data_IF_269230583837
#
_entry.id   IF_269230583837
#
_cell.length_a   1.000
_cell.length_b   1.000
_cell.length_c   1.000
_cell.angle_alpha   90.00
_cell.angle_beta   90.00
_cell.angle_gamma   90.00
#
_symmetry.space_group_name_H-M   'P 1'
#
loop_
_entity.id
_entity.type
_entity.pdbx_description
1 polymer ?
#
# COMPACT_ATOMS: atom_id res chain seq x y z
N UNK A 1 1.80 -7.76 19.38
CA UNK A 1 2.76 -6.82 19.43
C UNK A 1 2.49 -5.73 18.37
N UNK A 2 1.78 -4.55 18.23
CA UNK A 2 1.37 -3.51 17.66
C UNK A 2 2.71 -3.44 16.55
N UNK A 3 2.31 -3.85 15.24
CA UNK A 3 2.74 -3.26 14.08
C UNK A 3 2.26 -1.57 14.21
N UNK A 4 2.61 -0.74 14.47
CA UNK A 4 2.38 0.65 14.67
C UNK A 4 1.67 0.77 12.88
N UNK A 5 0.46 1.40 12.81
CA UNK A 5 -0.48 2.17 11.88
C UNK A 5 0.49 3.33 11.61
N UNK A 6 0.73 3.12 10.09
CA UNK A 6 1.32 4.35 9.38
C UNK A 6 0.71 5.65 9.60
N UNK A 7 0.74 6.41 10.66
CA UNK A 7 -0.09 7.79 11.17
C UNK A 7 -1.23 7.22 12.04
N UNK A 8 -1.68 7.36 13.48
CA UNK A 8 -2.31 7.59 13.98
C UNK A 8 -2.86 8.67 13.97
N UNK A 9 -3.85 9.27 13.25
CA UNK A 9 -4.18 10.83 13.15
C UNK A 9 -5.32 10.38 13.44
N UNK A 10 -6.17 11.65 14.74
CA UNK A 10 -6.95 11.08 15.49
C UNK A 10 -8.48 11.57 14.79
N UNK A 11 -9.25 10.77 15.34
CA UNK A 11 -10.72 10.14 13.88
C UNK A 11 -11.10 11.25 13.85
N UNK A 12 -10.73 12.58 13.84
CA UNK A 12 -11.82 13.69 13.48
C UNK A 12 -10.95 14.78 12.57
N UNK A 13 -10.04 14.11 11.78
CA UNK A 13 -9.74 15.19 10.72
C UNK A 13 -9.51 14.37 9.33
N UNK A 14 -10.98 14.04 9.43
CA UNK A 14 -11.44 13.51 8.17
C UNK A 14 -11.82 14.71 6.65
N UNK A 15 -10.72 15.31 6.25
CA UNK A 15 -10.77 15.75 5.07
C UNK A 15 -10.98 15.47 4.39
N UNK A 16 -11.93 15.36 3.17
CA UNK A 16 -12.34 14.55 2.36
C UNK A 16 -11.27 14.85 1.17
N UNK A 17 -10.95 13.90 0.47
CA UNK A 17 -10.00 13.31 -0.80
C UNK A 17 -10.22 14.44 -1.64
N UNK A 18 -9.32 15.68 -1.64
CA UNK A 18 -9.38 16.65 -2.54
C UNK A 18 -8.79 16.30 -3.53
N UNK A 19 -9.28 15.84 -4.83
CA UNK A 19 -8.79 15.57 -6.28
C UNK A 19 -7.36 16.89 -6.19
N UNK A 20 -6.34 16.49 -5.84
CA UNK A 20 -5.14 17.14 -6.35
C UNK A 20 -4.59 16.45 -7.78
N UNK A 21 -5.36 17.74 -8.95
CA UNK A 21 -4.96 17.41 -10.22
C UNK A 21 -3.60 18.07 -10.02
N UNK A 22 -2.36 16.96 -10.23
CA UNK A 22 -1.02 17.35 -10.13
C UNK A 22 -1.04 17.15 -11.67
N UNK A 23 -0.41 18.55 -12.27
CA UNK A 23 -0.09 18.38 -14.12
C UNK A 23 0.55 16.89 -14.24
N UNK A 24 -0.02 16.13 -15.11
CA UNK A 24 0.40 14.97 -15.71
C UNK A 24 1.01 14.60 -15.91
N UNK A 25 2.22 13.81 -15.25
CA UNK A 25 3.58 13.06 -15.76
C UNK A 25 3.15 11.81 -17.17
N UNK A 26 3.70 12.20 -17.99
CA UNK A 26 3.22 11.41 -19.33
C UNK A 26 3.51 10.00 -18.52
N UNK A 27 2.46 9.67 -19.19
CA UNK A 27 3.00 7.83 -19.41
C UNK A 27 3.86 7.50 -19.71
N UNK A 28 4.96 6.45 -18.69
CA UNK A 28 5.68 6.19 -18.95
C UNK A 28 5.65 5.17 -19.76
N UNK A 29 5.96 5.10 -20.99
CA UNK A 29 6.58 4.19 -21.85
C UNK A 29 7.38 2.74 -21.56
N UNK A 30 6.18 1.93 -21.21
CA UNK A 30 6.53 0.75 -19.88
C UNK A 30 7.81 -0.31 -20.84
N UNK A 31 8.19 -0.08 -21.87
CA UNK A 31 8.61 -1.10 -22.81
C UNK A 31 9.99 -0.88 -22.69
N UNK A 32 10.50 0.10 -21.68
CA UNK A 32 12.28 0.76 -21.66
C UNK A 32 12.51 -0.06 -20.25
N UNK A 33 13.39 -1.16 -19.78
CA UNK A 33 14.01 -1.35 -18.97
C UNK A 33 14.46 -0.14 -18.07
N UNK A 34 13.54 0.94 -17.39
CA UNK A 34 14.29 2.08 -16.69
C UNK A 34 15.21 1.49 -15.47
N UNK A 35 16.23 2.23 -15.44
CA UNK A 35 17.05 1.96 -13.94
C UNK A 35 15.99 1.90 -13.19
N UNK A 36 16.32 1.19 -12.07
CA UNK A 36 15.60 1.31 -10.67
C UNK A 36 15.32 2.57 -10.40
N UNK A 37 16.75 3.38 -10.53
CA UNK A 37 17.40 4.86 -10.03
C UNK A 37 17.08 5.59 -11.12
N UNK A 38 16.25 5.52 -11.64
CA UNK A 38 15.55 6.92 -12.35
C UNK A 38 13.75 6.89 -12.26
N UNK A 39 13.59 5.71 -11.53
CA UNK A 39 11.51 5.86 -11.03
C UNK A 39 12.03 6.16 -9.31
N UNK A 40 10.62 6.50 -9.43
CA UNK A 40 10.13 7.27 -7.77
C UNK A 40 9.72 5.71 -6.97
N UNK A 41 9.76 6.11 -5.79
CA UNK A 41 9.10 4.97 -5.18
C UNK A 41 7.78 5.01 -4.83
N UNK A 42 6.80 4.07 -4.54
CA UNK A 42 5.59 3.99 -3.66
C UNK A 42 5.68 2.63 -2.69
N UNK A 43 6.17 3.23 -1.98
CA UNK A 43 5.93 2.71 -0.50
C UNK A 43 4.54 2.26 0.15
N UNK A 44 3.61 1.39 0.12
CA UNK A 44 3.36 0.76 0.49
C UNK A 44 2.84 0.01 1.51
N UNK A 45 1.88 0.11 2.43
CA UNK A 45 1.28 -0.88 4.00
C UNK A 45 -0.65 -1.54 3.98
N UNK A 46 -0.57 -2.61 3.98
CA UNK A 46 -2.07 -2.84 4.02
C UNK A 46 -2.49 -3.61 5.09
N UNK A 47 -3.62 -3.05 5.81
CA UNK A 47 -4.00 -3.95 6.44
C UNK A 47 -5.42 -4.94 5.69
N UNK A 48 -5.65 -6.19 6.57
CA UNK A 48 -6.40 -7.23 5.90
C UNK A 48 -7.10 -7.91 6.83
N UNK A 49 -8.61 -8.70 6.61
CA UNK A 49 -9.30 -9.14 7.37
C UNK A 49 -8.50 -10.55 7.60
N UNK A 50 -7.65 -11.11 6.81
CA UNK A 50 -6.40 -12.14 7.02
C UNK A 50 -5.70 -12.20 5.58
N UNK A 51 -4.53 -13.55 5.39
CA UNK A 51 -4.03 -13.39 5.08
C UNK A 51 -3.91 -14.11 3.27
N UNK A 52 -4.90 -14.41 2.83
CA UNK A 52 -4.93 -14.83 1.35
C UNK A 52 -6.03 -13.77 0.55
N UNK A 53 -5.15 -13.33 -0.42
CA UNK A 53 -5.49 -12.15 -1.25
C UNK A 53 -6.70 -12.91 -1.70
N UNK A 54 -7.32 -14.24 -1.91
CA UNK A 54 -8.08 -14.63 -2.63
C UNK A 54 -9.90 -14.48 -2.10
N UNK A 55 -9.19 -14.65 -0.66
CA UNK A 55 -10.69 -14.86 0.39
C UNK A 55 -10.69 -13.48 1.32
N UNK A 56 -9.78 -12.78 1.18
CA UNK A 56 -9.82 -11.54 2.60
C UNK A 56 -9.52 -10.45 1.61
N UNK A 57 -10.16 -9.27 2.69
CA UNK A 57 -10.40 -7.82 2.53
C UNK A 57 -9.32 -6.56 2.16
N UNK A 58 -9.22 -5.62 1.82
CA UNK A 58 -8.40 -4.76 2.26
C UNK A 58 -9.24 -3.83 3.51
N UNK A 59 -8.55 -3.22 4.58
CA UNK A 59 -9.07 -2.57 5.49
C UNK A 59 -8.55 -1.19 5.79
N UNK A 60 -7.40 -1.35 5.40
CA UNK A 60 -6.78 0.22 5.26
C UNK A 60 -5.46 -0.12 4.50
N UNK A 61 -5.41 1.37 3.30
CA UNK A 61 -4.15 1.02 2.51
C UNK A 61 -3.35 2.34 3.68
N UNK A 62 -2.25 2.46 3.09
CA UNK A 62 -1.33 3.85 3.11
C UNK A 62 -0.23 3.38 1.85
N UNK A 63 -0.14 4.81 1.85
CA UNK A 63 1.02 5.25 0.46
C UNK A 63 1.69 6.57 0.48
N UNK A 64 3.20 5.89 0.43
CA UNK A 64 4.42 7.06 0.77
C UNK A 64 4.96 6.91 -0.83
N UNK A 65 4.42 8.15 -1.24
CA UNK A 65 5.18 8.27 -2.57
C UNK A 65 6.50 8.67 -2.61
N UNK A 66 7.62 8.72 -3.23
CA UNK A 66 9.06 9.67 -3.54
C UNK A 66 9.57 9.64 -4.66
N UNK A 67 10.18 10.86 -4.96
CA UNK A 67 11.46 10.68 -6.55
C UNK A 67 12.12 9.64 -5.89
N UNK A 68 13.08 9.17 -7.18
CA UNK A 68 13.66 8.62 -6.85
C UNK A 68 15.07 8.57 -6.11
N UNK A 69 15.70 9.45 -5.48
CA UNK A 69 16.37 9.74 -4.38
C UNK A 69 16.04 9.80 -3.36
N UNK A 70 14.25 9.17 -2.83
CA UNK A 70 13.73 8.41 -2.18
C UNK A 70 13.26 10.06 -1.26
N UNK A 71 13.18 11.24 -1.55
CA UNK A 71 12.76 12.15 -1.04
C UNK A 71 11.23 12.35 -1.29
N UNK A 72 10.45 12.41 0.10
CA UNK A 72 8.71 12.31 -0.24
C UNK A 72 8.07 13.38 -0.68
N UNK A 73 7.53 12.83 -2.10
CA UNK A 73 6.51 13.63 -2.71
C UNK A 73 5.39 13.92 -1.80
N UNK A 74 4.42 13.12 -1.89
CA UNK A 74 3.20 12.83 -0.83
C UNK A 74 3.03 11.82 -0.28
N UNK A 75 1.91 11.73 0.98
CA UNK A 75 1.30 10.26 1.40
C UNK A 75 -0.07 10.59 1.46
N UNK A 76 -0.42 9.74 2.20
CA UNK A 76 -1.89 9.65 2.38
C UNK A 76 -2.31 8.18 3.10
N UNK A 77 -3.66 7.79 3.93
CA UNK A 77 -3.74 6.71 4.00
C UNK A 77 -5.36 6.72 3.45
N UNK A 78 -6.34 5.44 4.04
CA UNK A 78 -7.77 5.56 3.97
C UNK A 78 -8.18 3.80 4.54
N UNK A 79 -9.08 3.93 5.70
CA UNK A 79 -9.62 2.79 5.70
C UNK A 79 -10.76 2.51 4.40
N UNK A 80 -10.76 1.30 4.55
CA UNK A 80 -11.68 0.52 3.26
C UNK A 80 -12.68 -0.04 4.14
N UNK A 81 -14.44 -0.09 3.93
CA UNK A 81 -15.36 -0.58 4.24
C UNK A 81 -15.20 -2.24 3.19
N UNK A 82 -15.12 -3.04 3.84
CA UNK A 82 -15.21 -4.11 2.95
C UNK A 82 -16.60 -4.85 2.66
N UNK A 83 -17.17 -4.29 3.18
CA UNK A 83 -18.89 -4.43 2.89
C UNK A 83 -19.89 -4.83 4.43
N UNK A 84 -20.56 -5.02 4.40
CA UNK A 84 -21.73 -4.93 5.57
C UNK A 84 -21.50 -6.66 6.23
N UNK A 85 -21.06 -7.58 5.10
CA UNK A 85 -21.32 -8.83 5.91
C UNK A 85 -19.68 -9.72 5.90
N UNK A 86 -18.77 -8.64 5.88
CA UNK A 86 -17.39 -8.57 6.13
C UNK A 86 -17.41 -8.86 7.57
N UNK A 87 -16.43 -10.13 8.48
CA UNK A 87 -15.84 -9.99 9.74
C UNK A 87 -14.47 -9.36 9.43
N UNK A 88 -14.16 -8.06 10.14
CA UNK A 88 -13.05 -7.49 10.14
C UNK A 88 -11.68 -8.65 10.29
N UNK A 89 -11.72 -9.79 11.03
CA UNK A 89 -10.39 -10.50 11.56
C UNK A 89 -9.99 -10.02 12.72
N UNK A 90 -8.25 -10.53 12.74
CA UNK A 90 -7.37 -10.74 13.86
C UNK A 90 -7.36 -8.91 14.64
N UNK A 91 -8.85 -8.34 14.98
CA UNK A 91 -8.41 -6.96 15.48
C UNK A 91 -7.41 -6.66 16.37
N UNK A 92 -6.51 -7.99 17.41
CA UNK A 92 -5.10 -7.68 17.89
C UNK A 92 -4.26 -7.47 16.90
N UNK A 93 -4.25 -8.11 15.36
CA UNK A 93 -3.50 -7.56 14.97
C UNK A 93 -3.26 -6.23 14.13
N UNK A 94 -4.11 -5.67 13.36
CA UNK A 94 -4.36 -4.81 12.85
C UNK A 94 -5.16 -3.67 13.59
N UNK A 95 -5.98 -4.31 14.59
CA UNK A 95 -6.33 -2.84 15.43
C UNK A 95 -7.69 -2.52 15.54
N UNK A 96 -7.94 -2.62 13.87
CA UNK A 96 -9.35 -2.48 13.43
C UNK A 96 -10.06 -3.00 14.02
N UNK A 97 -11.55 -1.65 13.83
CA UNK A 97 -12.95 -2.82 14.96
C UNK A 97 -14.15 -2.36 13.32
N UNK A 98 -14.82 -3.21 13.11
CA UNK A 98 -15.89 -3.13 12.10
C UNK A 98 -16.66 -1.43 12.19
N UNK A 99 -16.76 -0.85 13.77
CA UNK A 99 -17.59 0.36 13.98
C UNK A 99 -16.35 1.62 13.22
N UNK A 100 -15.09 1.21 13.25
CA UNK A 100 -13.98 1.86 12.77
C UNK A 100 -14.29 2.76 11.38
N UNK A 101 -14.95 1.52 10.26
CA UNK A 101 -14.57 1.70 9.10
C UNK A 101 -16.36 2.00 8.58
N UNK A 102 -17.21 1.98 9.19
CA UNK A 102 -18.24 2.65 9.07
C UNK A 102 -18.42 3.94 8.49
N UNK A 103 -19.02 4.75 7.12
CA UNK A 103 -18.47 5.39 6.37
C UNK A 103 -16.78 5.92 5.79
N UNK A 104 -16.24 4.87 5.90
CA UNK A 104 -15.24 4.75 4.71
C UNK A 104 -15.24 4.36 3.02
N UNK A 105 -14.63 5.24 2.17
CA UNK A 105 -14.87 4.23 0.82
C UNK A 105 -14.61 2.97 0.89
N UNK A 106 -15.37 1.94 -0.55
CA UNK A 106 -14.97 1.10 -0.59
C UNK A 106 -13.85 1.50 -1.37
N UNK A 107 -13.09 -0.18 -1.59
CA UNK A 107 -11.78 -0.16 -2.70
C UNK A 107 -11.90 0.38 -3.87
N UNK A 108 -12.89 0.01 -4.68
CA UNK A 108 -13.29 0.58 -5.89
C UNK A 108 -13.35 2.36 -5.98
N UNK A 109 -13.71 2.91 -4.84
CA UNK A 109 -13.51 4.60 -4.62
C UNK A 109 -12.36 4.97 -4.88
N UNK A 110 -11.48 4.34 -4.40
CA UNK A 110 -9.83 4.81 -4.08
C UNK A 110 -9.27 4.18 -5.14
N UNK A 111 -9.66 2.81 -6.00
CA UNK A 111 -8.48 1.87 -6.71
C UNK A 111 -7.91 2.87 -8.27
N UNK A 112 -8.67 3.86 -8.62
CA UNK A 112 -8.25 4.88 -9.79
C UNK A 112 -7.36 5.73 -9.43
N UNK A 113 -7.28 6.11 -7.90
CA UNK A 113 -6.21 7.01 -7.11
C UNK A 113 -4.84 5.87 -7.26
N UNK A 114 -5.20 4.86 -6.19
CA UNK A 114 -4.17 4.12 -6.16
C UNK A 114 -3.35 3.08 -7.47
N UNK A 115 -4.32 3.08 -8.71
CA UNK A 115 -3.57 2.70 -9.98
C UNK A 115 -2.63 4.12 -10.29
N UNK A 116 -3.34 5.40 -10.46
CA UNK A 116 -2.41 6.04 -10.82
C UNK A 116 -1.33 6.58 -10.02
N UNK A 117 -1.18 6.37 -8.54
CA UNK A 117 0.14 6.42 -7.75
C UNK A 117 0.82 5.40 -7.91
N UNK A 118 0.81 4.28 -8.68
CA UNK A 118 1.82 3.48 -8.36
C UNK A 118 2.75 3.29 -9.47
N UNK A 119 1.48 3.77 -10.92
CA UNK A 119 2.15 4.01 -12.18
C UNK A 119 3.45 4.44 -12.22
N UNK A 120 4.30 3.52 -12.93
CA UNK A 120 5.81 4.49 -13.53
C UNK A 120 6.65 4.40 -11.94
N UNK A 121 6.22 3.71 -11.11
CA UNK A 121 6.94 3.79 -9.60
C UNK A 121 7.36 2.24 -9.51
N UNK A 122 8.07 2.61 -8.35
CA UNK A 122 8.85 0.99 -7.85
C UNK A 122 7.92 0.69 -6.56
N UNK A 123 7.39 -0.75 -6.57
CA UNK A 123 6.55 -0.92 -5.31
C UNK A 123 7.52 -1.05 -4.09
N UNK A 124 7.28 -0.67 -3.21
CA UNK A 124 8.06 -1.05 -1.78
C UNK A 124 7.91 -1.39 -0.72
N UNK A 125 7.38 -2.64 -0.22
CA UNK A 125 6.29 -2.87 1.23
C UNK A 125 7.26 -4.10 1.50
N UNK A 126 7.00 -3.80 3.05
CA UNK A 126 7.52 -4.63 4.11
C UNK A 126 7.11 -6.09 4.51
N UNK A 127 7.48 -7.83 3.44
CA UNK A 127 6.33 -8.37 3.05
C UNK A 127 6.10 -8.39 1.33
N UNK A 128 6.53 -7.71 0.49
CA UNK A 128 5.93 -7.13 -0.83
C UNK A 128 5.43 -8.08 -1.07
N UNK A 129 4.89 -9.49 -0.87
CA UNK A 129 4.77 -10.43 -1.75
C UNK A 129 3.31 -9.98 -1.61
N UNK A 130 3.13 -9.78 0.30
CA UNK A 130 1.77 -9.51 1.03
C UNK A 130 0.65 -8.73 0.07
N UNK A 131 1.62 -7.16 0.17
CA UNK A 131 0.88 -6.19 -0.23
C UNK A 131 0.30 -6.27 -1.95
N UNK A 132 1.49 -6.65 -2.66
CA UNK A 132 1.60 -6.95 -4.14
C UNK A 132 -0.03 -7.59 -4.66
N UNK A 133 0.39 -9.04 -3.39
CA UNK A 133 -1.25 -10.06 -4.03
C UNK A 133 -2.24 -9.44 -3.92
N UNK A 134 -2.42 -9.00 -2.33
CA UNK A 134 -3.56 -8.34 -2.26
C UNK A 134 -4.36 -7.15 -3.35
N UNK A 135 -3.08 -6.28 -3.85
CA UNK A 135 -3.57 -5.58 -4.19
C UNK A 135 -3.79 -5.88 -5.85
N UNK A 136 -2.97 -6.81 -5.83
CA UNK A 136 -3.10 -7.50 -8.06
C UNK A 136 -4.60 -8.36 -7.75
N UNK A 137 -4.94 -8.81 -6.84
CA UNK A 137 -6.20 -10.12 -6.54
C UNK A 137 -7.60 -9.00 -6.65
N UNK A 138 -7.25 -7.17 -6.25
CA UNK A 138 -8.27 -6.23 -5.54
C UNK A 138 -8.81 -5.50 -7.17
N UNK A 139 -7.39 -5.18 -7.61
CA UNK A 139 -7.29 -4.14 -8.96
C UNK A 139 -6.92 -4.93 -10.38
N UNK A 140 -6.34 -6.40 -10.03
CA UNK A 140 -6.21 -7.08 -11.46
C UNK A 140 -7.22 -6.93 -12.57
N UNK A 141 -8.50 -7.60 -12.11
CA UNK A 141 -10.05 -7.52 -12.51
C UNK A 141 -10.69 -6.30 -13.39
N UNK A 142 -10.35 -5.21 -13.01
CA UNK A 142 -11.18 -3.77 -13.15
C UNK A 142 -10.08 -2.91 -13.96
N UNK A 143 -9.35 -2.79 -13.81
CA UNK A 143 -7.76 -1.86 -13.40
C UNK A 143 -6.42 -2.09 -14.67
N UNK A 144 -6.96 -3.17 -15.27
CA UNK A 144 -5.71 -3.72 -15.86
C UNK A 144 -4.46 -3.57 -15.38
N UNK A 145 -3.92 -3.74 -14.05
CA UNK A 145 -3.01 -3.35 -13.89
C UNK A 145 -2.41 -5.08 -13.09
N UNK A 146 -1.20 -5.41 -13.62
CA UNK A 146 -0.98 -6.18 -13.79
C UNK A 146 0.07 -5.65 -12.63
N UNK A 147 -0.26 -5.76 -11.75
CA UNK A 147 0.71 -5.10 -10.76
C UNK A 147 1.89 -5.86 -10.17
N UNK A 148 1.74 -7.28 -10.36
CA UNK A 148 2.35 -8.28 -9.83
C UNK A 148 3.34 -8.76 -11.00
N UNK A 149 3.41 -8.60 -12.34
CA UNK A 149 4.48 -9.11 -13.53
C UNK A 149 5.12 -7.95 -14.06
N UNK A 150 4.86 -6.65 -14.24
CA UNK A 150 5.30 -5.44 -14.61
C UNK A 150 5.95 -4.28 -13.76
N UNK A 151 5.61 -4.08 -12.42
CA UNK A 151 5.70 -2.70 -11.45
C UNK A 151 6.84 -3.57 -10.86
N UNK A 152 8.28 -2.88 -11.18
CA UNK A 152 9.61 -3.47 -10.38
C UNK A 152 8.70 -3.48 -8.75
N UNK A 153 9.01 -3.95 -7.66
CA UNK A 153 9.19 -4.23 -6.41
C UNK A 153 10.15 -4.62 -5.80
N UNK A 154 10.12 -3.65 -4.38
CA UNK A 154 11.08 -4.14 -3.78
C UNK A 154 10.70 -4.21 -2.49
N UNK A 155 10.78 -5.76 -1.72
CA UNK A 155 10.83 -6.26 -0.15
C UNK A 155 11.86 -6.09 1.01
N UNK A 156 11.48 -4.94 1.44
CA UNK A 156 12.36 -4.62 2.61
C UNK A 156 12.56 -5.72 3.52
N UNK A 157 11.81 -6.47 3.80
CA UNK A 157 12.22 -8.12 4.84
C UNK A 157 12.78 -8.57 4.06
N UNK A 158 12.86 -8.85 2.26
CA UNK A 158 14.08 -9.50 2.26
C UNK A 158 15.54 -8.84 1.49
N UNK A 159 15.47 -7.45 1.50
CA UNK A 159 16.85 -6.52 1.71
C UNK A 159 17.45 -6.87 3.18
N UNK A 160 16.45 -6.37 4.36
CA UNK A 160 16.92 -6.67 5.32
C UNK A 160 18.09 -7.91 5.68
N UNK A 161 17.34 -9.04 5.22
CA UNK A 161 18.01 -10.63 5.69
C UNK A 161 19.26 -10.38 4.50
N UNK A 162 19.84 -9.31 3.72
CA UNK A 162 21.02 -9.22 3.26
C UNK A 162 22.09 -8.49 3.66
N UNK A 163 21.29 -7.74 4.15
CA UNK A 163 22.07 -6.35 4.44
C UNK A 163 22.28 -5.62 5.75
N UNK A 164 21.23 -6.77 6.68
CA UNK A 164 21.04 -5.75 7.89
C UNK A 164 21.41 -7.35 9.07
N UNK A 165 22.31 -6.68 9.69
CA UNK A 165 22.54 -8.34 11.26
C UNK A 165 21.79 -7.55 12.28
N UNK A 166 20.27 -8.08 12.05
CA UNK A 166 19.00 -7.86 12.67
C UNK A 166 18.71 -9.42 13.86
N UNK A 167 17.75 -9.73 15.03
CA UNK A 167 17.77 -10.68 15.92
C UNK A 167 16.26 -10.98 14.95
N UNK A 168 15.74 -10.03 13.93
CA UNK A 168 14.61 -9.83 13.82
C UNK A 168 14.02 -9.35 12.54
N UNK A 169 13.09 -10.10 11.51
CA UNK A 169 13.08 -9.44 10.52
C UNK A 169 11.49 -8.82 10.24
N UNK A 170 11.04 -8.12 11.39
CA UNK A 170 10.15 -7.46 11.73
C UNK A 170 10.52 -5.80 11.57
N UNK A 171 9.36 -5.42 10.92
CA UNK A 171 10.18 -3.70 10.21
C UNK A 171 10.45 -3.31 11.56
N UNK A 172 10.18 -3.54 12.89
CA UNK A 172 10.25 -2.49 13.93
C UNK A 172 11.87 -2.41 14.28
N UNK A 173 12.18 -3.99 13.97
CA UNK A 173 14.04 -4.27 14.28
C UNK A 173 14.20 -3.84 13.63
N UNK A 174 14.33 -3.47 12.02
CA UNK A 174 15.49 -2.91 10.76
C UNK A 174 15.26 -1.36 11.16
N UNK A 175 14.13 -0.94 11.90
CA UNK A 175 14.41 0.53 12.18
C UNK A 175 15.10 0.98 13.25
N UNK A 176 15.79 -0.25 14.21
CA UNK A 176 16.59 0.45 15.33
C UNK A 176 18.08 0.04 14.83
#
# INVERSE_FOLDING_TARGET
MRLMPFYHRAPHDRQPLRPLVAPGRPAADVTGARRWREVGYAVIDLETTGLSPAADAILEVGVVLTDADGQVERSWSTLIDPGPLTDVGPTAVHGLRAQDLVGAPALDDVADLLVRDLAGRAVVAHNARFDVGFLTQALGGRHMLDVGARVPRVCTMEWARHFMTTPSRRLTACCQ
#
